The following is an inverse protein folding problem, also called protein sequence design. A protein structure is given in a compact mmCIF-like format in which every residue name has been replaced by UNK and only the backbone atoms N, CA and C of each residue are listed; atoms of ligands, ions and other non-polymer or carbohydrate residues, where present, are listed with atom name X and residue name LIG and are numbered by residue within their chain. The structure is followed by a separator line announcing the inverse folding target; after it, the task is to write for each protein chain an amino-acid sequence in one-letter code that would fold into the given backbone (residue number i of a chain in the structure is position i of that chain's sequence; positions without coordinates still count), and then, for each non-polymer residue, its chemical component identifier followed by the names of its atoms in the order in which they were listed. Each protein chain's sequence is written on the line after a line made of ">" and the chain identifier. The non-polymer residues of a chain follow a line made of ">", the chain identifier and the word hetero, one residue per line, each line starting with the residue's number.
data_IF_867068743542
#
_entry.id   IF_867068743542
#
_cell.length_a   1.000
_cell.length_b   1.000
_cell.length_c   1.000
_cell.angle_alpha   90.00
_cell.angle_beta   90.00
_cell.angle_gamma   90.00
#
_symmetry.space_group_name_H-M   'P 1'
#
loop_
_entity.id
_entity.type
_entity.pdbx_description
1 polymer ?
#
# COMPACT_ATOMS: atom_id res chain seq x y z
N UNK A 1 -15.06 -10.28 -14.00
CA UNK A 1 -14.77 -9.70 -13.63
C UNK A 1 -13.49 -9.71 -13.39
N UNK A 2 -12.86 -8.41 -13.65
CA UNK A 2 -10.91 -8.33 -13.44
C UNK A 2 -10.61 -8.23 -12.01
N UNK A 3 -10.01 -8.87 -11.54
CA UNK A 3 -9.36 -8.09 -9.92
C UNK A 3 -9.30 -7.10 -10.11
N UNK A 4 -9.01 -5.84 -9.55
CA UNK A 4 -7.96 -4.98 -9.13
C UNK A 4 -6.78 -5.33 -8.39
N UNK A 5 -5.96 -4.03 -8.50
CA UNK A 5 -4.65 -4.39 -7.54
C UNK A 5 -4.96 -3.85 -6.63
N UNK A 6 -3.92 -4.38 -5.72
CA UNK A 6 -4.32 -4.34 -4.32
C UNK A 6 -3.21 -3.33 -3.72
N UNK A 7 -3.63 -2.41 -2.54
CA UNK A 7 -2.54 -1.44 -1.98
C UNK A 7 -2.71 -1.64 -0.37
N UNK A 8 -1.00 -1.80 -0.28
CA UNK A 8 -1.26 -1.73 1.45
C UNK A 8 -0.04 -0.74 2.20
N UNK A 9 -0.65 -0.11 2.76
CA UNK A 9 -0.30 1.10 3.73
C UNK A 9 0.48 0.64 4.52
N UNK A 10 1.99 1.04 4.75
CA UNK A 10 2.58 0.39 5.90
C UNK A 10 2.93 1.44 6.64
N UNK A 11 2.63 1.69 7.98
CA UNK A 11 2.90 3.15 9.18
C UNK A 11 3.59 2.57 10.26
N UNK A 12 3.83 3.48 10.25
CA UNK A 12 4.83 3.43 11.91
C UNK A 12 3.62 3.53 13.03
N UNK A 13 2.14 4.36 12.61
CA UNK A 13 1.04 4.63 13.24
C UNK A 13 0.03 3.73 13.11
N UNK A 14 -0.95 3.36 13.75
CA UNK A 14 -2.37 2.47 13.26
C UNK A 14 -3.01 3.50 12.84
N UNK A 15 -3.30 4.84 13.46
CA UNK A 15 -4.11 5.84 13.17
C UNK A 15 -3.48 6.22 11.61
N UNK A 16 -2.51 6.54 11.55
CA UNK A 16 -2.02 7.08 9.86
C UNK A 16 -2.73 6.14 8.85
N UNK A 17 -1.89 4.96 9.04
CA UNK A 17 -2.46 3.99 8.75
C UNK A 17 -4.01 4.01 7.92
N UNK A 18 -5.16 3.52 9.04
CA UNK A 18 -6.69 3.72 8.87
C UNK A 18 -6.86 4.99 8.13
N UNK A 19 -6.76 6.17 8.65
CA UNK A 19 -6.77 7.78 7.90
C UNK A 19 -6.42 7.56 6.83
N UNK A 20 -5.40 7.13 6.20
CA UNK A 20 -5.00 6.96 5.07
C UNK A 20 -5.75 6.14 3.66
N UNK A 21 -5.93 5.18 4.62
CA UNK A 21 -7.71 4.14 3.66
C UNK A 21 -8.70 4.69 3.78
N UNK A 22 -9.14 5.32 4.78
CA UNK A 22 -10.39 5.72 4.74
C UNK A 22 -10.60 6.92 3.46
N UNK A 23 -9.46 7.75 3.67
CA UNK A 23 -9.42 8.53 2.38
C UNK A 23 -9.47 7.75 1.15
N UNK A 24 -8.42 7.02 0.94
CA UNK A 24 -8.65 6.49 -0.18
C UNK A 24 -9.71 5.69 -0.79
N UNK A 25 -10.67 5.02 0.31
CA UNK A 25 -11.61 4.62 0.13
C UNK A 25 -12.74 5.18 -0.79
N UNK A 26 -12.96 6.52 -0.09
CA UNK A 26 -13.50 7.82 -0.39
C UNK A 26 -13.42 8.56 -1.72
N UNK A 27 -11.95 8.08 -2.00
CA UNK A 27 -11.60 8.69 -2.94
C UNK A 27 -12.06 7.83 -4.52
N UNK A 28 -10.91 6.84 -4.36
CA UNK A 28 -11.25 5.48 -5.70
C UNK A 28 -11.95 4.90 -5.38
N UNK A 29 -12.80 4.35 -4.58
CA UNK A 29 -14.21 3.65 -4.60
C UNK A 29 -14.22 2.00 -3.21
N UNK A 30 -14.71 1.33 -3.41
CA UNK A 30 -14.69 0.34 -2.15
C UNK A 30 -14.32 -0.84 -2.89
N UNK A 31 -13.82 -0.77 -4.35
CA UNK A 31 -14.09 -2.18 -4.84
C UNK A 31 -12.50 -2.21 -4.89
N UNK A 32 -11.74 -1.57 -4.75
CA UNK A 32 -10.08 -1.67 -4.97
C UNK A 32 -9.89 -1.92 -3.73
N UNK A 33 -8.98 -2.99 -3.61
CA UNK A 33 -8.16 -3.84 -1.99
C UNK A 33 -7.64 -2.72 -1.60
N UNK A 34 -7.82 -2.41 -0.42
CA UNK A 34 -7.07 -1.27 0.23
C UNK A 34 -7.30 -1.70 1.70
N UNK A 35 -5.46 -2.07 2.25
CA UNK A 35 -5.57 -2.89 3.39
C UNK A 35 -4.65 -1.57 4.23
N UNK A 36 -4.72 -1.49 5.24
CA UNK A 36 -3.60 -0.95 6.35
C UNK A 36 -3.01 -1.95 7.69
N UNK A 37 -1.50 -1.39 7.61
CA UNK A 37 -0.61 -2.32 8.20
C UNK A 37 0.31 -1.11 9.13
N UNK A 38 -0.70 -0.58 10.39
CA UNK A 38 0.49 0.63 11.02
C UNK A 38 0.34 0.13 12.49
N UNK A 39 1.16 0.49 12.62
CA UNK A 39 1.70 0.35 14.23
C UNK A 39 2.29 -1.00 14.54
N UNK A 40 2.35 -1.16 15.93
CA UNK A 40 3.19 -2.74 16.54
C UNK A 40 1.93 -3.12 17.15
N UNK A 41 2.13 -4.79 17.09
CA UNK A 41 1.22 -5.85 18.00
C UNK A 41 0.57 -5.61 18.93
N UNK A 42 1.41 -4.63 19.92
CA UNK A 42 -0.05 -3.93 21.19
C UNK A 42 -0.16 -2.59 20.85
N UNK A 43 0.10 -1.95 19.89
CA UNK A 43 -1.05 -0.78 19.45
C UNK A 43 0.25 0.23 19.86
N UNK A 44 1.36 0.06 19.81
CA UNK A 44 2.25 1.23 20.17
C UNK A 44 3.02 1.85 18.78
N UNK A 45 3.80 2.29 18.72
CA UNK A 45 4.47 3.28 17.42
C UNK A 45 5.47 2.04 16.73
N UNK A 46 5.51 1.77 15.73
CA UNK A 46 6.65 1.21 14.91
C UNK A 46 5.70 0.07 14.16
N UNK A 47 6.40 -0.70 13.90
CA UNK A 47 5.65 -1.68 12.39
C UNK A 47 5.96 -3.06 12.76
N UNK A 48 4.87 -4.10 12.32
CA UNK A 48 4.70 -5.36 12.83
C UNK A 48 5.01 -6.26 11.35
N UNK A 49 5.89 -7.49 11.40
CA UNK A 49 6.06 -8.30 10.53
C UNK A 49 4.33 -8.89 10.26
N UNK A 50 3.81 -9.48 11.29
CA UNK A 50 2.38 -10.08 11.34
C UNK A 50 1.56 -9.18 10.25
N UNK A 51 1.51 -7.56 10.68
CA UNK A 51 0.25 -6.81 10.11
C UNK A 51 0.62 -6.73 8.75
N UNK A 52 2.28 -6.38 8.53
CA UNK A 52 2.14 -6.54 7.04
C UNK A 52 1.75 -7.63 6.41
N UNK A 53 2.07 -8.81 6.63
CA UNK A 53 2.07 -9.97 5.88
C UNK A 53 0.08 -10.28 5.73
N UNK A 54 -0.50 -10.06 6.70
CA UNK A 54 -1.81 -10.24 6.75
C UNK A 54 -2.17 -9.37 5.71
N UNK A 55 -2.02 -8.09 5.94
CA UNK A 55 -2.46 -7.10 4.79
C UNK A 55 -2.48 -7.45 3.23
N UNK A 56 -0.94 -8.04 3.31
CA UNK A 56 -0.63 -7.89 1.87
C UNK A 56 -1.30 -9.12 1.24
N UNK A 57 -1.73 -10.39 1.68
CA UNK A 57 -2.26 -11.53 2.07
C UNK A 57 -4.00 -10.79 1.55
N UNK A 58 -4.48 -9.99 2.18
CA UNK A 58 -5.96 -9.86 2.32
C UNK A 58 -5.92 -8.72 0.84
N UNK A 59 -4.86 -8.33 0.60
CA UNK A 59 -5.00 -7.49 -0.49
C UNK A 59 -4.79 -7.98 -1.89
N UNK A 60 -4.53 -8.99 -1.66
CA UNK A 60 -4.05 -9.79 -3.33
C UNK A 60 -5.34 -10.64 -3.34
N UNK A 61 -6.10 -9.90 -4.68
CA UNK A 61 -6.84 -10.76 -5.10
C UNK A 61 -6.44 -11.77 -6.48
N UNK A 62 -5.44 -11.43 -6.71
CA UNK A 62 -4.84 -12.04 -8.14
C UNK A 62 -4.45 -11.33 -9.01
N UNK A 63 -4.77 -9.73 -8.94
CA UNK A 63 -3.83 -8.58 -10.06
C UNK A 63 -2.60 -8.12 -8.90
N UNK A 64 -2.00 -8.41 -8.43
CA UNK A 64 -0.83 -7.91 -7.51
C UNK A 64 -1.12 -6.90 -6.06
N UNK A 65 -0.19 -6.23 -5.92
CA UNK A 65 0.17 -5.86 -4.46
C UNK A 65 0.69 -4.71 -5.05
N UNK A 66 0.51 -3.41 -4.38
CA UNK A 66 1.35 -1.98 -4.07
C UNK A 66 1.93 -1.79 -3.10
N UNK A 67 2.66 -1.88 -2.09
CA UNK A 67 3.09 -1.66 -0.87
C UNK A 67 3.74 -0.18 -0.91
N UNK A 68 3.44 0.80 0.21
CA UNK A 68 3.51 1.50 0.28
C UNK A 68 4.05 2.17 1.34
N UNK A 69 5.30 3.04 2.07
CA UNK A 69 5.81 3.24 3.19
C UNK A 69 5.93 4.14 3.73
N UNK A 70 5.56 4.73 4.70
CA UNK A 70 5.62 6.14 5.38
C UNK A 70 6.98 6.71 5.50
N UNK A 71 8.12 5.90 6.22
CA UNK A 71 8.81 6.31 6.47
C UNK A 71 10.11 5.01 6.02
N UNK A 72 10.99 5.40 5.80
CA UNK A 72 12.49 4.89 5.53
C UNK A 72 12.67 3.18 6.29
N UNK A 73 12.25 3.45 7.61
CA UNK A 73 12.52 2.72 8.75
C UNK A 73 11.25 1.02 8.10
N UNK A 74 10.15 1.35 7.90
CA UNK A 74 9.00 0.54 7.19
C UNK A 74 9.54 -0.37 6.41
N UNK A 75 10.29 0.36 5.42
CA UNK A 75 10.78 -0.57 4.18
C UNK A 75 11.49 -1.66 4.96
N UNK A 76 12.66 -1.72 5.85
CA UNK A 76 13.14 -2.67 6.09
C UNK A 76 11.84 -3.56 6.99
N UNK A 77 11.25 -3.49 7.56
CA UNK A 77 9.92 -4.47 7.40
C UNK A 77 9.39 -5.43 6.35
N UNK A 78 8.73 -4.04 5.98
CA UNK A 78 8.05 -4.59 4.68
C UNK A 78 9.03 -5.58 3.61
N UNK A 79 10.54 -4.75 3.12
CA UNK A 79 11.37 -5.38 2.47
C UNK A 79 11.59 -7.72 3.10
N UNK A 80 11.55 -7.53 4.38
CA UNK A 80 11.53 -8.69 4.67
C UNK A 80 10.13 -9.84 4.77
N UNK A 81 9.06 -8.87 5.06
CA UNK A 81 7.77 -9.52 4.80
C UNK A 81 7.51 -10.46 3.25
N UNK A 82 8.59 -9.53 2.29
CA UNK A 82 8.09 -10.21 1.01
C UNK A 82 9.15 -11.46 0.50
N UNK A 83 10.62 -11.00 0.89
CA UNK A 83 10.94 -11.37 1.26
C UNK A 83 10.99 -13.54 1.09
N UNK A 84 10.10 -12.86 2.70
CA UNK A 84 9.53 -14.79 3.14
C UNK A 84 8.65 -14.84 2.14
N UNK A 85 7.70 -14.24 1.45
CA UNK A 85 6.37 -14.64 0.98
C UNK A 85 6.97 -15.84 0.06
N UNK A 86 6.49 -16.36 -0.62
CA UNK A 86 6.16 -17.58 -1.75
C UNK A 86 5.96 -17.10 -2.82
N UNK A 87 5.06 -16.42 -2.68
CA UNK A 87 4.38 -15.68 -4.10
C UNK A 87 4.71 -14.43 -4.39
N UNK A 88 5.27 -13.68 -5.42
CA UNK A 88 5.92 -12.83 -5.92
C UNK A 88 5.23 -11.84 -7.13
N UNK A 89 4.08 -11.51 -6.47
CA UNK A 89 2.97 -10.61 -6.91
C UNK A 89 2.99 -9.41 -6.27
N UNK A 90 3.82 -8.95 -5.00
CA UNK A 90 4.09 -7.96 -4.48
C UNK A 90 4.83 -6.82 -4.79
N UNK A 91 4.62 -5.66 -4.60
CA UNK A 91 5.99 -4.25 -5.22
C UNK A 91 6.18 -3.57 -4.04
N UNK A 92 6.94 -3.27 -3.03
CA UNK A 92 7.54 -2.07 -2.46
C UNK A 92 7.94 -1.02 -3.35
N UNK A 93 7.40 0.21 -3.01
CA UNK A 93 7.68 0.84 -3.86
C UNK A 93 8.21 2.27 -3.46
N UNK A 94 9.22 2.75 -3.68
CA UNK A 94 9.82 4.33 -3.12
C UNK A 94 8.82 5.60 -3.86
N UNK A 95 7.69 6.10 -2.98
CA UNK A 95 6.67 6.82 -3.11
C UNK A 95 6.80 7.74 -2.09
N UNK A 96 5.75 9.30 -2.58
CA UNK A 96 5.16 9.72 -1.48
C UNK A 96 4.15 8.81 -0.90
N UNK A 97 4.31 8.84 0.73
CA UNK A 97 3.20 8.22 1.28
C UNK A 97 1.51 8.27 0.83
N UNK A 98 1.42 9.89 0.73
CA UNK A 98 -0.03 10.04 0.88
C UNK A 98 -0.13 10.57 -1.00
N UNK A 99 0.86 11.20 -1.52
CA UNK A 99 -0.12 11.30 -2.76
C UNK A 99 0.64 9.79 -3.80
N UNK A 100 1.39 9.12 -3.35
CA UNK A 100 1.66 8.05 -4.20
C UNK A 100 0.42 7.32 -3.81
N UNK A 101 -0.29 7.44 -2.96
CA UNK A 101 -1.28 6.31 -2.22
C UNK A 101 -2.58 6.63 -3.53
N UNK A 102 -2.35 8.21 -3.32
CA UNK A 102 -4.05 8.36 -4.10
C UNK A 102 -3.84 7.92 -5.73
N UNK A 103 -2.19 8.74 -5.58
CA UNK A 103 -2.39 8.25 -7.20
C UNK A 103 -2.46 6.55 -8.11
N UNK A 104 -2.56 5.94 -6.99
CA UNK A 104 -2.04 4.56 -7.17
C UNK A 104 -3.63 3.93 -6.59
N UNK A 105 -4.31 4.48 -6.02
CA UNK A 105 -5.77 3.75 -5.85
C UNK A 105 -6.36 4.05 -6.89
N UNK A 106 -6.26 5.71 -7.45
CA UNK A 106 -7.59 6.39 -8.45
C UNK A 106 -7.18 4.76 -9.62
N UNK A 107 -5.81 4.57 -10.10
CA UNK A 107 -5.48 4.18 -11.08
C UNK A 107 -5.99 2.51 -10.82
N UNK A 108 -5.55 2.07 -10.08
CA UNK A 108 -6.42 0.87 -9.23
C UNK A 108 -7.57 0.73 -9.69
N UNK A 109 -8.29 1.76 -9.06
CA UNK A 109 -9.55 1.62 -9.76
C UNK A 109 -10.20 1.48 -11.10
N UNK A 110 -9.46 2.06 -12.21
CA UNK A 110 -9.48 1.80 -13.75
C UNK A 110 -9.66 0.87 -13.92
N UNK A 111 -8.91 -0.36 -13.08
CA UNK A 111 -8.46 -1.76 -13.57
C UNK A 111 -7.05 -1.59 -14.45
N UNK A 112 -6.05 -0.94 -14.25
CA UNK A 112 -4.80 -0.75 -14.50
C UNK A 112 -4.30 -1.54 -13.98
N UNK A 113 -2.97 -2.19 -14.37
CA UNK A 113 -2.14 -3.28 -14.13
C UNK A 113 -1.11 -2.79 -13.19
N UNK A 114 -0.40 -3.74 -12.40
CA UNK A 114 0.37 -3.34 -11.38
C UNK A 114 1.19 -2.69 -11.75
N UNK A 115 2.04 -2.85 -13.13
CA UNK A 115 2.94 -2.04 -13.19
C UNK A 115 2.93 -0.96 -13.72
N UNK A 116 1.12 -0.05 -14.10
CA UNK A 116 1.30 0.86 -14.04
C UNK A 116 0.58 1.64 -12.81
N UNK A 117 0.00 1.01 -12.04
CA UNK A 117 -0.20 1.35 -10.88
C UNK A 117 1.05 1.86 -10.21
N UNK A 118 1.86 0.97 -10.23
CA UNK A 118 3.42 0.98 -9.33
C UNK A 118 3.98 2.30 -9.87
N UNK A 119 3.70 3.19 -11.43
CA UNK A 119 4.69 3.79 -12.00
C UNK A 119 3.79 5.20 -11.59
N UNK A 120 2.52 5.08 -11.63
CA UNK A 120 1.95 6.73 -10.75
C UNK A 120 2.04 7.04 -9.71
N UNK A 121 2.45 5.51 -8.80
CA UNK A 121 2.85 5.85 -7.26
C UNK A 121 4.22 6.86 -7.01
N UNK A 122 5.25 6.32 -8.40
CA UNK A 122 6.40 6.82 -8.46
C UNK A 122 6.63 8.67 -9.10
N UNK A 123 5.45 8.81 -10.12
CA UNK A 123 5.55 9.79 -10.34
C UNK A 123 4.71 10.77 -9.59
N UNK A 124 4.23 10.71 -8.63
CA UNK A 124 3.63 11.44 -7.74
C UNK A 124 4.55 12.43 -6.87
N UNK A 125 6.29 11.82 -6.71
CA UNK A 125 6.92 12.67 -6.19
C UNK A 125 7.27 13.72 -7.13
N UNK A 126 6.86 13.74 -8.13
CA UNK A 126 7.02 15.31 -9.14
C UNK A 126 5.74 16.12 -8.93
N UNK A 127 4.70 15.95 -8.75
CA UNK A 127 3.31 16.35 -8.83
C UNK A 127 3.45 17.83 -7.58
N UNK A 128 3.67 18.59 -7.81
CA UNK A 128 4.15 20.17 -6.89
C UNK A 128 2.58 20.70 -6.47
N UNK A 129 2.63 21.37 -4.92
CA UNK A 129 1.48 21.66 -4.68
C UNK A 129 1.34 23.64 -4.80
N UNK A 130 2.68 23.84 -4.51
CA UNK A 130 2.89 25.48 -4.77
C UNK A 130 3.74 25.47 -6.41
#
# INVERSE_FOLDING_TARGET
>A
MAQLVGIVLVSHSERLAHGLRDMLVQVAGEEVPIEAAGGTDDGGLGTSYDRILVAIDRADRGAGVLVLTDLGSAVLTARTVLEDRVANDAVLVDAPFVEGAVAAAVLAGTGAGLEEVTQAAVEARDVRKL
#
